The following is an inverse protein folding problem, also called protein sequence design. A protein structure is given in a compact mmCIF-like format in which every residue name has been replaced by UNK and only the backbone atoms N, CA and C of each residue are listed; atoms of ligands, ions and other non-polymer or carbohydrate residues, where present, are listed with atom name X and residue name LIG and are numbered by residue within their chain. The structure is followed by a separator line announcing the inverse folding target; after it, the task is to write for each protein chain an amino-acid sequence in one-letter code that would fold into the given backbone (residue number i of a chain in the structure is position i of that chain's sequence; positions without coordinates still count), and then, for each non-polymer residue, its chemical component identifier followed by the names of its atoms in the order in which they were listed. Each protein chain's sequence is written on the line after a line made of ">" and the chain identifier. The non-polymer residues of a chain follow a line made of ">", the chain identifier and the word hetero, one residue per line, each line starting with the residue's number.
data_IF_632374398796
#
_entry.id   IF_632374398796
#
_cell.length_a   1.000
_cell.length_b   1.000
_cell.length_c   1.000
_cell.angle_alpha   90.00
_cell.angle_beta   90.00
_cell.angle_gamma   90.00
#
_symmetry.space_group_name_H-M   'P 1'
#
loop_
_entity.id
_entity.type
_entity.pdbx_description
1 polymer ?
#
# COMPACT_ATOMS: atom_id res chain seq x y z
N UNK A 1 -20.31 -6.79 -2.97
CA UNK A 1 -19.46 -5.60 -2.87
C UNK A 1 -19.23 -5.23 -1.50
N UNK A 2 -20.24 -5.40 -0.68
CA UNK A 2 -19.51 -4.71 0.98
C UNK A 2 -17.97 -5.27 1.25
N UNK A 3 -17.75 -6.72 1.66
CA UNK A 3 -16.99 -6.66 1.44
C UNK A 3 -15.08 -6.19 1.05
N UNK A 4 -15.89 -6.14 -0.40
CA UNK A 4 -14.18 -5.21 -1.20
C UNK A 4 -13.89 -4.36 -0.49
N UNK A 5 -14.72 -3.35 0.27
CA UNK A 5 -14.91 -1.91 0.86
C UNK A 5 -14.37 -2.08 2.45
N UNK A 6 -14.52 -3.46 3.03
CA UNK A 6 -14.48 -3.71 4.34
C UNK A 6 -13.31 -3.87 4.39
N UNK A 7 -12.64 -5.05 3.26
CA UNK A 7 -10.94 -5.67 3.11
C UNK A 7 -10.47 -5.32 1.95
N UNK A 8 -9.95 -4.31 1.32
CA UNK A 8 -8.91 -3.86 0.22
C UNK A 8 -8.09 -5.12 -0.21
N UNK A 9 -7.78 -5.49 0.71
CA UNK A 9 -6.49 -6.74 0.34
C UNK A 9 -7.01 -8.07 0.21
N UNK A 10 -8.41 -7.74 0.05
CA UNK A 10 -9.00 -9.59 -0.42
C UNK A 10 -8.68 -10.35 -1.32
N UNK A 11 -8.25 -11.26 -2.04
CA UNK A 11 -7.98 -11.84 -3.24
C UNK A 11 -9.62 -12.23 -4.29
N UNK A 12 -9.14 -11.85 -4.90
CA UNK A 12 -10.74 -12.24 -5.80
C UNK A 12 -11.20 -14.02 -5.40
N UNK A 13 -10.39 -14.78 -5.15
CA UNK A 13 -10.34 -16.06 -4.58
C UNK A 13 -10.73 -16.25 -3.37
N UNK A 14 -10.50 -15.49 -2.24
CA UNK A 14 -11.22 -15.35 -1.12
C UNK A 14 -12.06 -14.56 -1.09
N UNK A 15 -12.51 -13.83 -1.61
CA UNK A 15 -14.25 -13.19 -2.07
C UNK A 15 -14.91 -14.16 -2.61
N UNK A 16 -14.49 -14.71 -3.41
CA UNK A 16 -15.38 -16.17 -4.18
C UNK A 16 -15.98 -17.14 -2.98
N UNK A 17 -14.63 -17.60 -1.96
CA UNK A 17 -15.59 -18.42 -0.82
C UNK A 17 -16.02 -18.01 0.04
N UNK A 18 -16.03 -16.87 0.18
CA UNK A 18 -16.57 -15.84 1.47
C UNK A 18 -17.88 -15.67 0.68
N UNK A 19 -18.51 -15.36 -0.22
CA UNK A 19 -19.60 -15.42 -0.67
C UNK A 19 -20.31 -17.24 -1.12
N UNK A 20 -19.57 -17.73 -1.53
CA UNK A 20 -19.66 -18.96 -1.69
C UNK A 20 -20.48 -19.95 -0.13
N UNK A 21 -19.64 -19.53 0.71
CA UNK A 21 -19.88 -19.74 1.98
C UNK A 21 -21.29 -18.49 2.88
N UNK A 22 -21.56 -17.93 1.97
CA UNK A 22 -23.15 -16.89 2.86
C UNK A 22 -23.85 -17.42 1.89
N UNK A 23 -23.84 -18.30 0.44
CA UNK A 23 -24.67 -18.16 -0.23
C UNK A 23 -25.10 -20.02 -1.01
N UNK A 24 -24.19 -20.31 -0.25
CA UNK A 24 -24.17 -21.98 -1.09
C UNK A 24 -23.36 -21.84 -2.97
N UNK A 25 -23.73 -20.75 -3.37
CA UNK A 25 -23.55 -20.80 -4.59
C UNK A 25 -21.61 -20.63 -4.92
N UNK A 26 -21.43 -21.41 -5.83
CA UNK A 26 -19.89 -21.47 -6.29
C UNK A 26 -19.99 -20.22 -7.44
N UNK A 27 -18.90 -19.31 -7.27
CA UNK A 27 -19.26 -17.67 -8.20
C UNK A 27 -17.33 -17.93 -8.95
N UNK A 28 -17.51 -17.80 -9.86
CA UNK A 28 -16.11 -17.65 -10.76
C UNK A 28 -15.27 -16.21 -10.03
N UNK A 29 -14.17 -16.52 -10.40
CA UNK A 29 -13.30 -14.92 -10.14
C UNK A 29 -13.16 -14.38 -10.56
N UNK A 30 -13.56 -14.55 -12.24
CA UNK A 30 -13.96 -13.30 -12.96
C UNK A 30 -15.44 -12.41 -12.47
N UNK A 31 -16.02 -13.50 -12.08
CA UNK A 31 -17.20 -12.64 -11.94
C UNK A 31 -17.24 -11.76 -10.66
N UNK A 32 -16.34 -12.57 -9.95
CA UNK A 32 -15.76 -11.65 -8.48
C UNK A 32 -15.03 -10.70 -8.53
N UNK A 33 -14.43 -10.39 -9.82
CA UNK A 33 -13.08 -9.23 -10.40
C UNK A 33 -14.06 -8.10 -10.82
N UNK A 34 -15.03 -8.47 -12.13
CA UNK A 34 -16.08 -7.72 -12.75
C UNK A 34 -16.89 -6.67 -11.87
N UNK A 35 -17.52 -7.58 -11.01
CA UNK A 35 -18.45 -6.76 -10.19
C UNK A 35 -17.76 -5.22 -9.10
N UNK A 36 -16.67 -5.39 -8.62
CA UNK A 36 -15.79 -3.91 -8.14
C UNK A 36 -15.38 -3.41 -9.72
N UNK A 37 -15.30 -3.98 -10.48
CA UNK A 37 -14.45 -2.85 -11.64
C UNK A 37 -15.62 -1.91 -12.20
N UNK A 38 -16.86 -2.59 -11.95
CA UNK A 38 -17.94 -1.81 -12.66
C UNK A 38 -18.16 -0.88 -11.45
N UNK A 39 -17.81 -1.13 -10.58
CA UNK A 39 -18.29 0.52 -9.71
C UNK A 39 -16.84 1.09 -9.48
N UNK A 40 -15.75 1.12 -10.04
CA UNK A 40 -14.69 1.77 -10.42
C UNK A 40 -13.08 1.61 -9.47
N UNK A 41 -13.75 0.37 -8.99
CA UNK A 41 -12.36 -0.29 -8.06
C UNK A 41 -10.95 -1.31 -9.10
N UNK A 42 -10.06 -1.11 -8.60
CA UNK A 42 -9.25 -1.83 -9.92
C UNK A 42 -8.13 -2.26 -8.74
N UNK A 43 -7.40 -3.31 -9.14
CA UNK A 43 -6.41 -4.05 -8.32
C UNK A 43 -4.95 -3.17 -8.43
N UNK A 44 -4.22 -2.60 -7.72
CA UNK A 44 -2.94 -1.55 -7.73
C UNK A 44 -1.85 -2.08 -6.49
N UNK A 45 -0.54 -2.17 -7.03
CA UNK A 45 0.31 -2.31 -6.26
C UNK A 45 0.41 -1.54 -4.86
N UNK A 46 -0.24 -2.36 -3.40
CA UNK A 46 0.15 -0.95 -2.63
C UNK A 46 1.54 -0.37 -1.83
N UNK A 47 1.38 0.88 -1.80
CA UNK A 47 2.32 2.30 -1.67
C UNK A 47 3.08 1.42 -0.52
N UNK A 48 4.56 0.84 -0.27
CA UNK A 48 5.16 0.33 0.82
C UNK A 48 5.69 1.44 1.53
N UNK A 49 5.17 2.05 2.55
CA UNK A 49 5.71 2.81 3.27
C UNK A 49 6.05 2.40 4.93
N UNK A 50 6.73 2.27 5.62
CA UNK A 50 7.04 2.07 6.79
C UNK A 50 6.07 2.81 7.43
N UNK A 51 6.11 2.04 8.46
CA UNK A 51 4.63 2.47 9.91
C UNK A 51 5.33 3.10 10.61
N UNK A 52 5.25 4.58 10.79
CA UNK A 52 5.52 5.91 11.48
C UNK A 52 4.75 5.34 12.77
N UNK A 53 5.80 5.48 13.87
CA UNK A 53 4.93 5.99 15.58
C UNK A 53 4.85 7.65 15.48
N UNK A 54 3.52 7.74 16.08
CA UNK A 54 3.25 8.90 16.54
C UNK A 54 4.44 10.33 17.49
N UNK A 55 5.13 9.56 17.95
CA UNK A 55 6.71 9.94 17.99
C UNK A 55 7.76 10.66 16.91
N UNK A 56 7.40 9.56 15.73
CA UNK A 56 8.37 9.92 14.70
C UNK A 56 7.74 10.83 13.90
N UNK A 57 6.79 11.06 13.87
CA UNK A 57 6.26 11.47 12.88
C UNK A 57 5.94 12.99 13.37
N UNK A 58 6.24 13.41 14.60
CA UNK A 58 6.39 14.35 15.42
C UNK A 58 8.12 15.59 14.91
N UNK A 59 8.55 14.17 15.32
CA UNK A 59 10.20 14.41 15.19
C UNK A 59 10.29 14.51 14.28
N UNK A 60 10.29 14.17 12.91
CA UNK A 60 10.19 14.23 11.45
C UNK A 60 9.62 15.60 11.15
N UNK A 61 8.32 15.78 11.66
CA UNK A 61 7.61 17.09 10.91
C UNK A 61 8.61 18.75 12.12
N UNK A 62 8.87 17.94 13.03
CA UNK A 62 9.64 19.14 13.62
C UNK A 62 11.20 19.63 12.70
N UNK A 63 11.46 18.37 12.69
CA UNK A 63 12.69 18.57 12.20
C UNK A 63 12.63 19.27 10.83
N UNK A 64 11.44 19.10 9.64
CA UNK A 64 11.03 19.55 8.26
C UNK A 64 11.05 21.14 8.73
N UNK A 65 10.42 21.62 10.00
CA UNK A 65 10.17 22.84 10.40
C UNK A 65 11.25 23.69 10.57
N UNK A 66 11.90 23.23 11.43
CA UNK A 66 13.56 23.58 11.64
C UNK A 66 14.30 24.01 10.49
N UNK A 67 13.67 23.36 9.78
CA UNK A 67 14.89 23.13 8.04
C UNK A 67 14.33 23.95 7.11
N UNK A 68 13.04 24.11 7.07
CA UNK A 68 12.42 24.37 5.66
C UNK A 68 13.09 25.71 5.08
N UNK A 69 13.64 26.93 6.06
CA UNK A 69 14.39 28.22 5.33
C UNK A 69 15.82 28.17 5.24
N UNK A 70 16.05 26.98 5.50
CA UNK A 70 17.80 26.76 5.10
C UNK A 70 17.77 26.68 3.33
N UNK A 71 19.03 27.10 3.59
CA UNK A 71 19.63 28.09 2.17
C UNK A 71 20.42 26.56 1.21
N UNK A 72 20.71 26.53 0.13
CA UNK A 72 21.41 25.32 -0.13
C UNK A 72 22.99 24.53 0.19
N UNK A 73 23.70 26.33 0.24
CA UNK A 73 24.54 26.16 1.04
C UNK A 73 24.76 25.20 2.31
N UNK A 74 23.61 25.68 2.80
CA UNK A 74 23.61 24.74 3.96
C UNK A 74 23.33 23.08 4.35
N UNK A 75 22.87 23.02 3.16
CA UNK A 75 23.11 21.41 2.61
C UNK A 75 24.08 20.76 2.23
N UNK A 76 24.16 21.90 0.84
CA UNK A 76 25.68 20.98 0.67
C UNK A 76 27.01 21.16 1.53
N UNK A 77 27.31 21.41 2.37
CA UNK A 77 28.40 21.21 3.77
C UNK A 77 28.30 20.61 4.18
N UNK A 78 26.64 18.83 4.44
CA UNK A 78 26.50 18.26 4.95
C UNK A 78 26.74 17.22 4.47
N UNK A 79 27.92 15.98 5.44
CA UNK A 79 28.08 14.65 4.47
C UNK A 79 26.86 13.71 4.94
N UNK A 80 26.56 13.34 3.95
CA UNK A 80 25.52 12.19 4.45
C UNK A 80 25.80 10.38 4.59
N UNK A 81 25.64 9.37 5.38
CA UNK A 81 25.55 8.13 5.45
C UNK A 81 24.68 7.14 5.96
N UNK A 82 24.76 6.38 5.57
CA UNK A 82 23.58 5.71 5.39
C UNK A 82 24.37 4.06 5.06
N UNK A 83 23.47 2.61 5.66
CA UNK A 83 23.65 1.48 5.01
C UNK A 83 22.52 0.98 3.93
N UNK A 84 23.15 0.54 2.84
CA UNK A 84 22.14 -0.79 2.20
C UNK A 84 22.52 -2.04 2.10
N UNK A 85 21.51 -2.95 2.02
CA UNK A 85 22.00 -4.21 1.82
C UNK A 85 21.48 -4.38 0.53
N UNK A 86 22.62 -4.61 -0.38
CA UNK A 86 23.00 -5.25 -2.03
C UNK A 86 22.73 -6.77 -1.57
N UNK A 87 21.55 -7.23 -2.73
CA UNK A 87 21.35 -8.38 -3.08
C UNK A 87 21.32 -8.79 -4.39
N UNK A 88 21.86 -9.73 -4.53
CA UNK A 88 22.21 -10.16 -6.18
C UNK A 88 20.75 -10.82 -6.71
N UNK A 89 20.13 -11.56 -5.89
CA UNK A 89 18.51 -12.06 -6.75
C UNK A 89 17.81 -11.17 -6.13
N UNK A 90 16.65 -10.03 -6.52
CA UNK A 90 15.84 -9.38 -5.37
C UNK A 90 14.45 -10.03 -5.45
N UNK A 91 13.54 -11.04 -5.15
CA UNK A 91 11.91 -11.11 -5.25
C UNK A 91 11.28 -10.72 -4.28
N UNK A 92 11.05 -9.48 -4.46
CA UNK A 92 10.20 -8.54 -3.38
C UNK A 92 8.79 -8.76 -3.91
N UNK A 93 8.37 -9.72 -3.66
CA UNK A 93 6.49 -10.33 -3.97
C UNK A 93 5.93 -9.16 -3.59
N UNK A 94 5.01 -8.88 -4.45
CA UNK A 94 3.88 -7.77 -4.15
C UNK A 94 2.61 -8.65 -4.18
N UNK A 95 2.13 -7.72 -3.27
CA UNK A 95 0.23 -8.40 -3.20
C UNK A 95 -0.46 -6.92 -3.75
N UNK A 96 -1.46 -7.24 -4.36
CA UNK A 96 -2.62 -6.58 -4.88
C UNK A 96 -3.57 -6.19 -3.81
N UNK A 97 -4.13 -4.87 -3.71
CA UNK A 97 -5.01 -3.80 -3.23
C UNK A 97 -5.99 -3.50 -4.72
N UNK A 98 -7.46 -3.57 -3.88
CA UNK A 98 -8.46 -2.94 -4.71
C UNK A 98 -8.43 -1.20 -4.35
N UNK A 99 -8.46 -0.46 -5.22
CA UNK A 99 -8.86 0.79 -5.03
C UNK A 99 -9.11 1.47 -5.87
N UNK A 100 -10.11 2.68 -5.53
CA UNK A 100 -10.33 3.73 -6.85
C UNK A 100 -9.49 4.16 -6.89
N UNK A 101 -9.46 4.57 -8.70
CA UNK A 101 -8.74 5.98 -8.91
C UNK A 101 -8.92 6.90 -8.22
#
# INVERSE_FOLDING_TARGET
>A
MRKVWENHNASSLQLAKAVESQTGVTISCVTIRRTPQGNGMYGYRPRKKHVLQPMHKKAHQGFARAHAERDEDYWDSRLWSDETKITVFGTNGYKTVWRCK
#
